data_IF_286934103821
#
_entry.id   IF_286934103821
#
_cell.length_a   1.000
_cell.length_b   1.000
_cell.length_c   1.000
_cell.angle_alpha   90.00
_cell.angle_beta   90.00
_cell.angle_gamma   90.00
#
_symmetry.space_group_name_H-M   'P 1'
#
loop_
_entity.id
_entity.type
_entity.pdbx_description
1 polymer ?
#
# COMPACT_ATOMS: atom_id res chain seq x y z
N UNK A 1 -3.22 31.22 -19.55
CA UNK A 1 -2.30 30.08 -19.80
C UNK A 1 -2.74 29.32 -19.21
N UNK A 2 -3.09 28.04 -19.21
CA UNK A 2 -3.12 27.19 -18.33
C UNK A 2 -1.84 26.38 -17.84
N UNK A 3 -1.92 26.41 -16.05
CA UNK A 3 -0.31 26.04 -15.93
C UNK A 3 0.22 24.85 -15.90
N UNK A 4 -0.69 24.07 -16.66
CA UNK A 4 -0.28 22.57 -16.71
C UNK A 4 1.06 22.33 -17.89
N UNK A 5 1.47 23.65 -18.78
CA UNK A 5 2.38 23.72 -19.57
C UNK A 5 3.81 24.69 -19.35
N UNK A 6 4.12 24.72 -18.13
CA UNK A 6 5.15 25.14 -17.45
C UNK A 6 6.30 24.41 -17.14
N UNK A 7 7.71 24.64 -17.72
CA UNK A 7 8.68 23.45 -17.41
C UNK A 7 8.69 23.66 -15.63
N UNK A 8 9.00 22.46 -15.64
CA UNK A 8 9.36 21.66 -13.94
C UNK A 8 10.74 21.10 -14.09
N UNK A 9 11.46 21.19 -12.72
CA UNK A 9 12.65 20.58 -12.42
C UNK A 9 12.33 19.74 -11.55
N UNK A 10 12.79 18.26 -11.46
CA UNK A 10 13.17 17.23 -10.06
C UNK A 10 14.59 17.26 -10.14
N UNK A 11 14.80 17.06 -8.78
CA UNK A 11 16.00 16.17 -8.12
C UNK A 11 15.41 15.03 -7.69
N UNK A 12 16.23 13.49 -8.77
CA UNK A 12 16.48 12.43 -8.44
C UNK A 12 17.57 12.39 -7.52
N UNK A 13 17.60 11.22 -6.29
CA UNK A 13 18.42 10.76 -5.80
C UNK A 13 18.54 8.92 -6.03
N UNK A 14 19.83 8.80 -6.89
CA UNK A 14 19.83 7.34 -7.41
C UNK A 14 21.06 6.52 -6.35
N UNK A 15 20.73 6.62 -5.09
CA UNK A 15 21.49 5.89 -4.30
C UNK A 15 20.74 4.41 -4.37
N UNK A 16 20.97 3.72 -2.95
CA UNK A 16 19.73 2.56 -2.19
C UNK A 16 18.43 2.55 -3.28
N UNK A 17 17.56 3.73 -2.98
CA UNK A 17 16.53 3.87 -3.30
C UNK A 17 16.49 5.04 -4.15
N UNK A 18 15.58 5.19 -5.20
CA UNK A 18 15.18 6.30 -6.21
C UNK A 18 13.95 7.32 -5.17
N UNK A 19 14.71 8.10 -5.19
CA UNK A 19 14.17 9.38 -4.35
C UNK A 19 14.02 10.39 -5.13
N UNK A 20 12.67 10.94 -5.03
CA UNK A 20 12.09 11.98 -6.00
C UNK A 20 11.60 13.40 -5.29
N UNK A 21 12.41 14.61 -5.70
CA UNK A 21 11.74 15.98 -5.36
C UNK A 21 11.06 16.86 -5.89
N UNK A 22 9.84 17.40 -5.76
CA UNK A 22 9.54 18.26 -6.52
C UNK A 22 9.78 19.96 -5.55
N UNK A 23 9.65 20.95 -6.59
CA UNK A 23 10.26 22.50 -6.00
C UNK A 23 8.37 22.52 -5.93
N UNK A 24 8.48 23.40 -4.45
CA UNK A 24 7.20 24.69 -4.55
C UNK A 24 7.50 25.77 -5.11
N UNK A 25 7.88 26.52 -5.67
CA UNK A 25 8.21 27.62 -6.53
C UNK A 25 7.25 27.01 -8.06
N UNK A 26 6.68 28.70 -8.40
CA UNK A 26 5.78 28.36 -9.85
C UNK A 26 6.37 28.86 -10.50
N UNK A 27 7.92 29.67 -10.79
CA UNK A 27 8.75 29.73 -11.73
C UNK A 27 9.96 28.91 -12.05
N UNK A 28 10.77 29.52 -13.18
CA UNK A 28 11.10 28.17 -13.59
C UNK A 28 12.58 29.22 -13.69
N UNK A 29 13.20 29.88 -12.62
CA UNK A 29 15.02 30.91 -12.76
C UNK A 29 15.68 30.71 -11.75
N UNK A 30 16.81 31.33 -12.97
CA UNK A 30 18.11 30.91 -11.52
C UNK A 30 18.05 30.86 -10.10
N UNK A 31 17.63 31.98 -9.75
CA UNK A 31 17.40 32.14 -8.42
C UNK A 31 16.29 30.48 -7.64
N UNK A 32 15.07 30.30 -8.41
CA UNK A 32 14.41 29.35 -8.07
C UNK A 32 15.37 28.31 -7.95
N UNK A 33 15.82 27.62 -9.14
CA UNK A 33 16.72 26.36 -9.50
C UNK A 33 17.94 26.91 -8.48
N UNK A 34 18.59 27.40 -8.13
CA UNK A 34 19.65 27.77 -7.32
C UNK A 34 18.83 26.83 -5.64
N UNK A 35 18.03 27.73 -5.26
CA UNK A 35 17.18 27.74 -4.24
C UNK A 35 17.07 26.04 -4.03
N UNK A 36 16.11 25.73 -4.84
CA UNK A 36 16.01 24.19 -4.84
C UNK A 36 17.08 23.02 -4.72
N UNK A 37 18.35 23.49 -5.36
CA UNK A 37 19.63 22.65 -5.46
C UNK A 37 20.20 22.91 -3.52
N UNK A 38 19.91 24.03 -3.42
CA UNK A 38 20.09 24.28 -1.69
C UNK A 38 19.62 23.47 -0.94
N UNK A 39 17.97 23.46 -0.88
CA UNK A 39 17.37 23.17 0.10
C UNK A 39 17.61 21.58 0.37
N UNK A 40 17.60 21.03 -1.16
CA UNK A 40 18.32 19.53 -1.02
C UNK A 40 19.42 19.16 -0.09
N UNK A 41 20.56 20.10 -0.94
CA UNK A 41 21.56 19.62 0.26
C UNK A 41 21.48 20.40 1.45
N UNK A 42 21.01 20.91 2.22
CA UNK A 42 20.96 21.51 3.29
C UNK A 42 19.43 20.46 4.06
N UNK A 43 19.33 19.68 3.54
CA UNK A 43 18.46 18.48 3.76
C UNK A 43 16.98 18.74 4.11
N UNK A 44 16.18 20.04 3.54
CA UNK A 44 15.42 20.57 3.96
C UNK A 44 13.76 20.15 2.92
N UNK A 45 14.12 19.80 2.28
CA UNK A 45 13.22 18.79 1.24
C UNK A 45 12.16 17.73 1.81
N UNK A 46 11.42 17.71 1.57
CA UNK A 46 10.72 15.98 1.70
C UNK A 46 10.51 15.80 0.38
N UNK A 47 10.46 13.84 0.66
CA UNK A 47 10.50 13.47 -0.51
C UNK A 47 8.83 13.40 -1.49
N UNK A 48 9.17 13.56 -2.49
CA UNK A 48 8.04 13.89 -3.37
C UNK A 48 7.60 12.33 -3.19
N UNK A 49 6.01 12.02 -3.17
CA UNK A 49 5.61 10.93 -3.03
C UNK A 49 4.54 10.94 -4.11
N UNK A 50 4.55 10.27 -5.61
CA UNK A 50 3.31 10.25 -6.36
C UNK A 50 1.92 9.69 -5.71
N UNK A 51 0.98 10.22 -6.03
CA UNK A 51 0.10 10.21 -5.24
C UNK A 51 -0.95 10.75 -7.10
N UNK A 52 -2.02 10.09 -7.16
CA UNK A 52 -3.01 10.28 -8.11
C UNK A 52 -3.92 10.76 -7.41
N UNK A 53 -5.40 11.92 -8.06
CA UNK A 53 -6.57 12.59 -7.58
C UNK A 53 -6.96 11.86 -7.10
N UNK A 54 -7.68 12.17 -5.64
CA UNK A 54 -8.61 11.25 -5.42
C UNK A 54 -9.63 11.08 -5.72
N UNK A 55 -10.60 9.95 -6.26
CA UNK A 55 -12.50 10.13 -6.79
C UNK A 55 -13.08 10.37 -6.17
N UNK A 56 -14.21 11.00 -6.68
CA UNK A 56 -14.87 12.37 -5.93
C UNK A 56 -15.77 10.91 -4.89
N UNK A 57 -15.95 9.68 -5.51
CA UNK A 57 -16.45 8.31 -5.17
C UNK A 57 -15.79 7.73 -4.49
N UNK A 58 -14.96 8.16 -3.84
CA UNK A 58 -14.14 6.75 -3.57
C UNK A 58 -14.55 6.26 -2.07
N UNK A 59 -15.20 6.54 -1.45
CA UNK A 59 -16.22 6.23 0.00
C UNK A 59 -17.71 5.36 -0.90
N UNK A 60 -18.28 5.54 -1.42
CA UNK A 60 -19.51 5.33 -2.52
C UNK A 60 -19.53 3.81 -2.49
N UNK A 61 -18.64 2.89 -2.84
CA UNK A 61 -18.60 1.64 -2.70
C UNK A 61 -18.41 0.63 -1.75
N UNK A 62 -18.91 -0.43 -1.49
CA UNK A 62 -18.55 -1.41 -0.43
C UNK A 62 -16.66 -0.98 -0.03
N UNK A 63 -16.17 -1.47 -1.13
CA UNK A 63 -14.66 -1.63 -1.04
C UNK A 63 -14.26 0.01 -1.66
N UNK A 64 -13.10 0.61 -0.17
CA UNK A 64 -13.03 1.78 -0.02
C UNK A 64 -11.93 2.25 -0.90
N UNK A 65 -11.53 3.20 -1.95
CA UNK A 65 -10.42 3.86 -2.85
C UNK A 65 -9.91 4.38 -2.18
N UNK A 66 -8.35 3.72 -2.10
CA UNK A 66 -7.24 4.45 -1.46
C UNK A 66 -6.15 5.05 -2.09
N UNK A 67 -5.52 6.41 -1.33
CA UNK A 67 -4.61 7.13 -2.58
C UNK A 67 -3.73 7.80 -1.35
N UNK A 68 -2.67 8.25 -1.93
CA UNK A 68 -1.83 8.60 -0.70
C UNK A 68 -2.32 9.70 0.08
N UNK A 69 -3.19 10.36 -0.61
CA UNK A 69 -3.92 11.91 0.32
C UNK A 69 -5.22 11.74 0.96
N UNK A 70 -5.36 10.29 1.05
CA UNK A 70 -6.62 9.98 1.92
C UNK A 70 -6.09 8.40 2.60
N UNK A 71 -4.76 8.38 2.36
CA UNK A 71 -4.03 6.85 3.03
C UNK A 71 -4.15 7.11 5.01
N UNK A 72 -3.15 8.15 5.53
CA UNK A 72 -3.31 8.37 6.77
C UNK A 72 -5.36 8.40 7.25
N UNK A 73 -6.06 8.75 6.72
CA UNK A 73 -7.37 9.48 6.94
C UNK A 73 -8.13 7.91 7.45
N UNK A 74 -7.84 6.66 6.19
CA UNK A 74 -8.80 5.96 5.58
C UNK A 74 -7.96 4.77 6.46
N UNK A 75 -6.86 4.56 6.50
CA UNK A 75 -6.00 3.11 6.69
C UNK A 75 -5.58 3.17 8.17
N UNK A 76 -4.99 4.63 8.69
CA UNK A 76 -4.73 4.45 10.33
C UNK A 76 -6.04 5.10 11.10
N UNK A 77 -6.80 4.85 10.69
CA UNK A 77 -7.68 5.55 11.95
C UNK A 77 -8.17 4.25 12.71
N UNK A 78 -7.34 4.81 14.34
CA UNK A 78 -7.67 3.82 15.16
C UNK A 78 -8.73 3.34 15.50
N UNK A 79 -9.65 3.78 14.84
CA UNK A 79 -11.40 3.46 15.25
C UNK A 79 -11.79 1.68 14.20
N UNK A 80 -10.88 1.75 13.56
CA UNK A 80 -11.06 0.99 12.24
C UNK A 80 -9.93 -0.40 11.83
N UNK A 81 -10.72 -1.48 11.78
CA UNK A 81 -9.98 -2.39 11.46
C UNK A 81 -9.96 -1.93 10.14
N UNK A 82 -8.95 -2.04 9.38
CA UNK A 82 -8.47 -2.38 8.08
C UNK A 82 -7.90 -3.19 7.26
N UNK A 83 -8.92 -3.94 6.28
CA UNK A 83 -7.50 -4.87 5.51
C UNK A 83 -7.91 -3.88 3.90
N UNK A 84 -6.41 -3.71 3.43
CA UNK A 84 -6.33 -2.95 2.58
C UNK A 84 -5.58 -3.86 1.26
N UNK A 85 -5.98 -3.91 -0.13
CA UNK A 85 -5.38 -4.60 -1.24
C UNK A 85 -4.75 -3.65 -2.27
N UNK A 86 -3.09 -3.63 -2.09
CA UNK A 86 -2.08 -2.79 -2.96
C UNK A 86 -2.27 -3.79 -4.30
N UNK A 87 -2.52 -2.94 -5.04
CA UNK A 87 -2.37 -3.57 -6.90
C UNK A 87 -2.17 -2.55 -7.89
N UNK A 88 -1.63 -3.53 -9.06
CA UNK A 88 -1.55 -2.89 -9.88
C UNK A 88 -2.39 -2.93 -11.41
N UNK A 89 -3.36 -1.88 -12.29
CA UNK A 89 -4.57 -2.41 -13.03
C UNK A 89 -4.26 -3.56 -14.10
N UNK A 90 -3.10 -3.77 -14.41
CA UNK A 90 -2.52 -4.75 -15.43
C UNK A 90 -1.96 -5.64 -14.92
N UNK A 91 -1.99 -6.29 -13.10
CA UNK A 91 -2.12 -7.37 -13.30
C UNK A 91 -3.43 -8.22 -13.15
N UNK A 92 -2.86 -9.41 -13.38
CA UNK A 92 -3.79 -10.66 -13.52
C UNK A 92 -4.37 -11.55 -12.47
N UNK A 93 -3.51 -11.51 -11.47
CA UNK A 93 -3.69 -11.66 -10.04
C UNK A 93 -4.34 -10.98 -9.17
N UNK A 94 -4.43 -9.93 -9.61
CA UNK A 94 -5.49 -8.89 -8.66
C UNK A 94 -6.55 -8.60 -9.18
N UNK A 95 -6.61 -8.57 -10.87
CA UNK A 95 -8.05 -9.19 -11.33
C UNK A 95 -8.87 -10.28 -10.86
N UNK A 96 -8.08 -10.98 -10.65
CA UNK A 96 -8.77 -12.68 -10.33
C UNK A 96 -9.25 -12.48 -8.97
N UNK A 97 -8.58 -11.57 -8.08
CA UNK A 97 -8.82 -11.53 -6.67
C UNK A 97 -9.88 -10.23 -6.21
N UNK A 98 -10.22 -9.44 -7.26
CA UNK A 98 -10.76 -7.99 -7.08
C UNK A 98 -12.52 -8.45 -7.06
N UNK A 99 -13.51 -9.77 -7.31
CA UNK A 99 -14.63 -10.34 -7.07
C UNK A 99 -14.54 -10.60 -5.87
N UNK A 100 -13.70 -11.34 -5.13
CA UNK A 100 -13.55 -11.99 -4.07
C UNK A 100 -13.66 -10.80 -2.92
N UNK A 101 -12.84 -9.94 -3.05
CA UNK A 101 -12.61 -8.32 -2.43
C UNK A 101 -13.83 -7.50 -2.54
N UNK A 102 -14.36 -7.71 -3.44
CA UNK A 102 -15.84 -6.86 -3.37
C UNK A 102 -16.76 -7.67 -2.13
N UNK A 103 -16.85 -8.95 -2.56
CA UNK A 103 -17.85 -9.79 -1.43
C UNK A 103 -17.76 -10.20 -0.51
N UNK A 104 -16.10 -9.99 -0.37
CA UNK A 104 -15.40 -9.47 1.32
C UNK A 104 -16.26 -8.18 2.10
N UNK A 105 -16.20 -7.29 0.85
CA UNK A 105 -16.86 -6.07 1.75
C UNK A 105 -18.03 -5.60 1.91
N UNK A 106 -18.78 -6.19 1.18
CA UNK A 106 -20.09 -6.50 1.19
C UNK A 106 -20.59 -7.07 2.23
N UNK A 107 -19.70 -8.44 2.73
CA UNK A 107 -20.06 -9.05 3.57
C UNK A 107 -19.21 -8.68 5.44
N UNK A 108 -18.73 -7.22 5.07
CA UNK A 108 -18.18 -6.88 6.29
C UNK A 108 -18.68 -6.42 7.00
N UNK A 109 -19.73 -5.98 7.17
CA UNK A 109 -20.46 -5.34 8.28
C UNK A 109 -21.12 -6.62 8.99
N UNK A 110 -21.61 -8.04 8.86
CA UNK A 110 -21.98 -9.18 8.80
C UNK A 110 -21.16 -9.64 10.19
N UNK A 111 -19.93 -9.48 10.43
CA UNK A 111 -18.84 -9.87 11.08
C UNK A 111 -17.81 -8.90 12.01
N UNK A 112 -17.75 -8.05 11.18
CA UNK A 112 -16.95 -7.05 11.83
C UNK A 112 -17.50 -5.21 10.97
N UNK A 113 -18.30 -4.77 12.44
CA UNK A 113 -18.75 -3.29 12.01
C UNK A 113 -17.86 -2.53 11.90
N UNK A 114 -16.86 -2.72 12.44
CA UNK A 114 -15.37 -1.84 12.09
C UNK A 114 -14.80 -1.93 11.45
N UNK A 115 -14.76 -3.15 10.41
CA UNK A 115 -14.10 -3.51 9.44
C UNK A 115 -14.41 -2.39 8.01
N UNK A 116 -13.18 -1.51 7.85
CA UNK A 116 -12.82 -1.37 6.26
C UNK A 116 -12.13 -1.87 5.40
N UNK A 117 -13.02 -2.55 4.18
CA UNK A 117 -11.94 -3.40 3.37
C UNK A 117 -11.63 -1.96 2.10
N UNK A 118 -10.47 -1.81 1.72
CA UNK A 118 -9.90 -0.63 0.95
C UNK A 118 -9.13 -1.78 -0.30
N UNK A 119 -8.64 -0.75 -0.78
CA UNK A 119 -7.66 -0.95 -2.01
C UNK A 119 -6.92 0.43 -2.58
N UNK A 120 -5.32 0.04 -3.01
CA UNK A 120 -4.98 1.36 -3.44
C UNK A 120 -3.85 1.12 -4.42
N UNK A 121 -4.17 1.93 -5.36
CA UNK A 121 -3.49 1.49 -6.81
C UNK A 121 -1.85 1.86 -6.54
N UNK A 122 -0.76 1.09 -6.59
CA UNK A 122 0.18 0.99 -5.59
C UNK A 122 1.26 1.41 -6.60
N UNK A 123 0.92 1.66 -8.02
CA UNK A 123 1.62 1.91 -9.74
C UNK A 123 1.81 3.44 -9.40
N UNK A 124 0.38 4.34 -8.98
CA UNK A 124 0.32 5.93 -9.22
C UNK A 124 0.29 6.35 -7.88
N UNK A 125 0.43 5.48 -6.74
CA UNK A 125 0.20 5.96 -5.29
C UNK A 125 1.80 5.61 -4.37
N UNK A 126 2.35 6.43 -3.79
CA UNK A 126 3.96 5.62 -2.99
C UNK A 126 3.04 6.52 -1.46
N UNK A 127 3.91 5.33 -0.54
CA UNK A 127 3.44 5.78 0.66
C UNK A 127 5.06 5.97 1.69
N UNK A 128 5.25 6.79 2.64
CA UNK A 128 6.04 7.10 3.31
C UNK A 128 6.95 5.68 4.03
N UNK A 129 5.77 5.06 4.65
CA UNK A 129 6.56 3.91 5.95
C UNK A 129 6.15 2.67 5.07
N UNK A 130 5.85 2.65 3.91
CA UNK A 130 5.43 1.29 2.96
C UNK A 130 5.83 1.21 1.45
N UNK A 131 6.88 0.42 1.00
CA UNK A 131 7.03 -0.20 -0.28
C UNK A 131 6.43 -1.08 -0.82
N UNK A 132 5.40 -0.95 -1.85
CA UNK A 132 4.99 -1.95 -2.18
C UNK A 132 5.45 -2.64 -3.56
N UNK A 133 6.27 -3.41 -3.90
CA UNK A 133 6.84 -4.11 -5.16
C UNK A 133 6.07 -5.17 -5.67
N UNK A 134 5.54 -5.58 -5.14
CA UNK A 134 4.70 -6.90 -5.89
C UNK A 134 3.05 -6.86 -5.77
N UNK A 135 2.30 -7.53 -6.66
CA UNK A 135 1.07 -7.14 -6.67
C UNK A 135 0.21 -8.62 -6.93
N UNK A 136 -1.00 -9.05 -6.22
CA UNK A 136 -1.35 -8.28 -4.96
C UNK A 136 -0.70 -8.33 -3.31
N UNK A 137 -0.54 -7.31 -3.14
CA UNK A 137 -0.21 -7.38 -2.01
C UNK A 137 -1.01 -7.27 -0.60
N UNK A 138 -1.38 -7.93 0.37
CA UNK A 138 -2.65 -7.30 1.64
C UNK A 138 -1.70 -7.18 2.49
N UNK A 139 -2.50 -6.05 3.09
CA UNK A 139 -2.07 -6.11 4.67
C UNK A 139 -3.48 -5.60 5.30
N UNK A 140 -3.18 -6.24 6.64
CA UNK A 140 -4.25 -5.39 7.79
C UNK A 140 -3.92 -4.76 8.72
N UNK A 141 -4.37 -3.49 9.54
CA UNK A 141 -4.47 -2.55 9.89
C UNK A 141 -5.02 -2.60 11.21
N UNK A 142 -4.66 -3.69 12.11
CA UNK A 142 -5.87 -3.60 13.35
C UNK A 142 -6.23 -2.46 14.25
N UNK A 143 -7.82 -2.30 14.52
CA UNK A 143 -7.76 -0.85 15.40
C UNK A 143 -7.07 -1.15 16.86
N UNK A 144 -6.74 0.38 16.85
CA UNK A 144 -5.86 0.55 18.58
C UNK A 144 -4.25 -0.30 18.63
N UNK A 145 -3.83 -0.89 17.44
CA UNK A 145 -2.50 -1.62 17.97
C UNK A 145 -1.37 -0.18 17.15
N UNK A 146 -1.59 0.25 16.14
CA UNK A 146 -0.45 0.69 15.39
C UNK A 146 0.67 0.12 14.77
N UNK A 147 -0.14 -1.57 14.69
CA UNK A 147 0.49 -2.21 13.83
C UNK A 147 0.08 -2.89 12.67
N UNK A 148 0.95 -2.96 11.58
CA UNK A 148 0.94 -3.57 10.01
C UNK A 148 1.25 -5.11 9.98
N UNK A 149 0.02 -5.68 9.58
CA UNK A 149 0.10 -7.21 9.16
C UNK A 149 0.19 -7.53 7.80
N UNK A 150 1.11 -8.82 7.53
CA UNK A 150 0.96 -8.86 6.20
C UNK A 150 0.00 -10.19 5.65
N UNK A 151 -0.34 -10.04 5.32
CA UNK A 151 -1.82 -11.62 4.59
C UNK A 151 -1.04 -12.48 3.52
N UNK A 152 -0.29 -13.18 3.87
CA UNK A 152 0.04 -14.43 3.11
C UNK A 152 -0.76 -15.65 2.74
N UNK A 153 -1.84 -16.02 3.49
CA UNK A 153 -3.10 -16.87 2.87
C UNK A 153 -3.11 -16.86 2.17
N UNK A 154 -4.23 -17.95 1.92
CA UNK A 154 -5.16 -18.11 0.76
C UNK A 154 -5.76 -16.90 0.29
N UNK A 155 -6.20 -16.62 -1.05
CA UNK A 155 -7.20 -15.36 -1.59
C UNK A 155 -8.42 -16.23 -1.83
N UNK A 156 -8.96 -16.59 -1.00
CA UNK A 156 -10.38 -16.96 -0.32
C UNK A 156 -11.07 -16.31 0.34
N UNK A 157 -12.63 -16.18 -0.09
CA UNK A 157 -13.27 -15.75 0.87
C UNK A 157 -13.34 -15.50 2.09
N UNK A 158 -13.30 -17.48 2.63
CA UNK A 158 -13.51 -17.97 3.86
C UNK A 158 -11.64 -17.58 4.34
N UNK A 159 -10.48 -17.43 3.76
CA UNK A 159 -9.21 -17.31 4.52
C UNK A 159 -9.62 -16.29 5.07
N UNK A 160 -9.90 -14.88 4.62
CA UNK A 160 -9.64 -13.44 4.79
C UNK A 160 -10.94 -13.21 5.83
N UNK A 161 -11.73 -13.76 5.99
CA UNK A 161 -12.57 -13.78 6.93
C UNK A 161 -11.96 -14.29 8.25
N UNK A 162 -11.70 -15.24 8.23
CA UNK A 162 -11.02 -16.51 9.15
C UNK A 162 -9.61 -15.46 9.97
N UNK A 163 -8.98 -14.92 8.91
CA UNK A 163 -7.77 -13.87 9.57
C UNK A 163 -8.23 -12.35 9.84
N UNK A 164 -9.27 -12.16 9.33
CA UNK A 164 -9.81 -10.80 10.31
C UNK A 164 -10.48 -11.45 11.20
N UNK A 165 -10.95 -12.26 11.42
CA UNK A 165 -11.50 -13.01 12.84
C UNK A 165 -10.89 -13.28 13.74
N UNK A 166 -9.51 -13.44 13.60
CA UNK A 166 -8.36 -13.58 14.15
C UNK A 166 -7.52 -12.58 14.60
N UNK A 167 -8.08 -11.86 14.36
CA UNK A 167 -7.27 -10.41 14.42
C UNK A 167 -6.02 -10.01 14.01
N UNK A 168 -5.98 -11.03 13.11
CA UNK A 168 -4.59 -10.85 11.82
C UNK A 168 -3.38 -11.67 12.24
N UNK A 169 -4.26 -12.96 13.16
CA UNK A 169 -3.12 -13.64 13.59
C UNK A 169 -3.33 -14.96 12.72
N UNK A 170 -1.99 -15.12 11.85
CA UNK A 170 -1.77 -16.48 11.24
C UNK A 170 -1.87 -17.44 12.03
N UNK A 171 -2.55 -18.42 11.91
CA UNK A 171 -1.96 -20.35 12.22
C UNK A 171 -0.50 -20.53 11.14
N UNK A 172 0.39 -20.32 12.70
CA UNK A 172 1.98 -21.10 11.50
C UNK A 172 1.30 -22.10 10.92
N UNK A 173 1.60 -22.55 10.15
CA UNK A 173 1.22 -24.17 9.79
C UNK A 173 2.78 -24.73 10.63
N UNK A 174 3.36 -25.88 11.06
CA UNK A 174 4.59 -26.05 11.41
C UNK A 174 4.77 -27.04 10.22
N UNK A 175 5.83 -26.79 9.33
CA UNK A 175 6.31 -27.41 8.59
C UNK A 175 7.42 -28.27 9.42
N UNK A 176 6.44 -29.62 9.33
CA UNK A 176 7.37 -30.72 10.25
C UNK A 176 8.43 -31.18 9.22
N UNK A 177 9.60 -30.89 9.42
CA UNK A 177 10.73 -31.10 8.71
C UNK A 177 10.95 -32.39 9.50
N UNK A 178 10.51 -33.43 8.22
CA UNK A 178 11.26 -34.93 8.48
C UNK A 178 12.51 -34.88 7.66
N UNK A 179 13.54 -34.83 8.50
CA UNK A 179 14.74 -35.28 8.30
C UNK A 179 15.14 -36.78 7.96
N UNK A 180 14.87 -36.58 6.50
CA UNK A 180 15.05 -38.29 6.16
C UNK A 180 16.86 -38.30 6.10
N UNK A 181 16.86 -38.83 7.57
CA UNK A 181 18.56 -39.37 7.06
C UNK A 181 18.69 -40.93 6.09
N UNK A 182 19.59 -40.90 5.19
CA UNK A 182 20.02 -41.66 4.43
C UNK A 182 21.02 -42.41 5.22
N UNK A 183 20.42 -43.19 5.78
CA UNK A 183 21.31 -44.19 6.08
C UNK A 183 21.60 -45.37 4.92
N UNK A 184 22.35 -44.95 3.79
CA UNK A 184 22.93 -46.52 2.83
C UNK A 184 23.98 -47.13 3.52
N UNK A 185 24.04 -47.75 4.14
CA UNK A 185 24.95 -49.30 4.03
C UNK A 185 25.69 -49.80 2.94
N UNK A 186 26.79 -49.97 2.63
CA UNK A 186 26.76 -50.67 1.52
C UNK A 186 28.15 -51.68 2.33
N UNK A 187 28.25 -52.83 2.21
CA UNK A 187 28.91 -54.31 2.46
C UNK A 187 29.78 -54.10 1.09
#
# INVERSE_FOLDING_TARGET
MQRSYLPFGRIVSLKDDIVKYKPDFKGFSVTDTTKFAQDYLDNKLKPYLLSQKLPKDWDQGSVKVVVAENFKKVVKDPKKNVLIMFYAPWCQHCKQLEPIWVELAEHAKHFDSDLVVAKMDATVNELEDLKITQFPTIKFFPKDSGEVVDYSGERTLEALKKFIESGGKQETEKKDSVSLHYVNRVG
#
